data_IF_426258001209
#
_entry.id   IF_426258001209
#
_cell.length_a   1.000
_cell.length_b   1.000
_cell.length_c   1.000
_cell.angle_alpha   90.00
_cell.angle_beta   90.00
_cell.angle_gamma   90.00
#
_symmetry.space_group_name_H-M   'P 1'
#
loop_
_entity.id
_entity.type
_entity.pdbx_description
1 polymer ?
#
# COMPACT_ATOMS: atom_id res chain seq x y z
N UNK A 1 -1.30 7.20 -29.08
CA UNK A 1 0.16 8.19 -28.95
C UNK A 1 -1.30 9.26 -28.04
N UNK A 2 -1.15 9.33 -27.58
CA UNK A 2 -1.82 11.05 -26.29
C UNK A 2 -1.08 11.83 -26.66
N UNK A 3 -1.59 13.02 -27.51
CA UNK A 3 -1.08 14.08 -27.40
C UNK A 3 -0.19 14.45 -26.12
N UNK A 4 0.90 15.20 -25.37
CA UNK A 4 0.82 15.89 -24.46
C UNK A 4 0.48 17.64 -24.83
N UNK A 5 -0.48 17.50 -23.56
CA UNK A 5 -0.56 18.77 -23.46
C UNK A 5 0.37 19.98 -23.42
N UNK A 6 0.36 21.01 -23.89
CA UNK A 6 1.86 21.81 -23.70
C UNK A 6 1.63 22.33 -22.38
N UNK A 7 2.62 22.42 -21.20
CA UNK A 7 2.56 22.72 -19.82
C UNK A 7 2.84 23.89 -20.06
N UNK A 8 1.96 24.94 -19.46
CA UNK A 8 2.17 26.29 -19.47
C UNK A 8 3.21 27.12 -18.93
N UNK A 9 3.44 28.33 -19.58
CA UNK A 9 5.12 29.16 -19.10
C UNK A 9 4.94 29.52 -17.80
N UNK A 10 3.21 29.70 -17.11
CA UNK A 10 2.81 29.93 -15.83
C UNK A 10 3.05 29.05 -14.75
N UNK A 11 2.87 27.69 -15.61
CA UNK A 11 3.11 26.44 -14.39
C UNK A 11 4.74 26.35 -14.04
N UNK A 12 5.52 26.36 -14.98
CA UNK A 12 7.03 26.53 -15.06
C UNK A 12 7.91 27.70 -14.41
N UNK A 13 7.26 28.85 -14.39
CA UNK A 13 8.00 29.80 -13.07
C UNK A 13 7.15 29.70 -11.78
N UNK A 14 6.20 28.69 -11.59
CA UNK A 14 5.78 28.76 -10.30
C UNK A 14 6.21 27.44 -9.82
N UNK A 15 6.66 27.03 -10.33
CA UNK A 15 7.63 25.30 -9.74
C UNK A 15 9.00 25.74 -9.36
N UNK A 16 9.90 26.50 -10.10
CA UNK A 16 11.04 27.12 -9.90
C UNK A 16 11.16 27.82 -8.46
N UNK A 17 9.90 29.27 -8.61
CA UNK A 17 9.52 29.86 -7.31
C UNK A 17 9.50 28.88 -6.03
N UNK A 18 8.70 27.41 -6.24
CA UNK A 18 8.52 26.67 -5.31
C UNK A 18 9.65 26.18 -4.47
N UNK A 19 10.48 25.39 -5.55
CA UNK A 19 11.95 24.77 -5.25
C UNK A 19 13.02 25.38 -4.73
N UNK A 20 13.13 26.83 -5.09
CA UNK A 20 13.58 27.98 -4.77
C UNK A 20 13.07 28.43 -3.00
N UNK A 21 12.16 28.05 -2.70
CA UNK A 21 11.02 28.12 -1.19
C UNK A 21 11.29 27.00 -0.63
N UNK A 22 11.83 26.01 -0.88
CA UNK A 22 12.39 24.98 -0.47
C UNK A 22 13.75 24.46 -0.68
N UNK A 23 14.37 25.12 -0.96
CA UNK A 23 16.24 25.07 -1.15
C UNK A 23 16.38 26.07 0.16
N UNK A 24 15.54 27.12 0.54
CA UNK A 24 16.01 27.92 1.38
C UNK A 24 15.56 27.26 2.99
N UNK A 25 14.16 27.13 2.95
CA UNK A 25 13.74 26.45 3.69
C UNK A 25 14.70 25.09 4.53
N UNK A 26 14.41 23.76 3.50
CA UNK A 26 15.55 23.00 3.75
C UNK A 26 16.87 23.26 4.43
N UNK A 27 17.55 24.32 3.58
CA UNK A 27 18.70 24.69 3.96
C UNK A 27 19.32 25.27 5.43
N UNK A 28 17.95 25.72 5.82
CA UNK A 28 17.92 26.28 7.32
C UNK A 28 17.80 25.52 8.44
N UNK A 29 17.50 23.74 8.27
CA UNK A 29 17.13 23.04 9.00
C UNK A 29 18.43 22.13 9.05
N UNK A 30 19.08 21.71 10.23
CA UNK A 30 20.20 20.74 10.50
C UNK A 30 19.94 19.30 9.99
N UNK A 31 20.16 19.34 8.58
CA UNK A 31 20.08 18.08 7.68
C UNK A 31 21.45 18.07 7.19
N UNK A 32 21.75 16.81 6.42
CA UNK A 32 22.80 16.91 5.37
C UNK A 32 22.65 16.64 4.35
N UNK A 33 23.74 17.64 3.49
CA UNK A 33 23.70 17.88 1.83
C UNK A 33 22.70 16.94 1.20
N UNK A 34 22.83 15.38 1.51
CA UNK A 34 22.67 14.37 0.66
C UNK A 34 20.98 14.96 1.03
N UNK A 35 20.56 14.86 2.36
CA UNK A 35 19.17 14.84 2.65
C UNK A 35 18.53 15.86 1.32
N UNK A 36 19.05 16.99 2.31
CA UNK A 36 18.63 18.09 1.10
C UNK A 36 18.26 18.40 -0.26
N UNK A 37 19.52 17.33 -0.64
CA UNK A 37 19.68 17.51 -2.35
C UNK A 37 18.66 16.16 -2.68
N UNK A 38 18.35 15.24 -2.34
CA UNK A 38 17.27 13.78 -2.25
C UNK A 38 15.78 14.23 -1.90
N UNK A 39 15.53 15.36 -1.17
CA UNK A 39 14.35 16.06 -1.17
C UNK A 39 14.16 17.06 -2.43
N UNK A 40 14.87 17.59 -2.61
CA UNK A 40 14.24 18.58 -4.01
C UNK A 40 14.39 17.78 -4.86
N UNK A 41 15.35 16.36 -5.65
CA UNK A 41 15.34 15.89 -6.52
C UNK A 41 13.77 15.32 -6.54
N UNK A 42 13.38 14.62 -5.35
CA UNK A 42 11.73 14.01 -5.19
C UNK A 42 10.91 14.43 -5.18
N UNK A 43 11.11 15.90 -4.56
CA UNK A 43 9.54 17.01 -5.03
C UNK A 43 9.47 17.05 -6.16
N UNK A 44 10.53 17.59 -6.98
CA UNK A 44 10.48 18.01 -8.17
C UNK A 44 10.01 16.85 -9.17
N UNK A 45 10.36 15.77 -8.77
CA UNK A 45 9.79 14.66 -9.61
C UNK A 45 7.73 14.44 -9.20
N UNK A 46 8.01 14.43 -8.13
CA UNK A 46 6.33 14.70 -7.34
C UNK A 46 5.02 15.75 -8.04
N UNK A 47 6.10 16.87 -8.43
CA UNK A 47 5.45 18.33 -8.88
C UNK A 47 5.19 18.15 -10.33
N UNK A 48 6.01 17.36 -10.93
CA UNK A 48 6.32 17.40 -12.76
C UNK A 48 5.62 15.91 -12.91
N UNK A 49 5.41 14.95 -12.48
CA UNK A 49 5.39 13.79 -12.94
C UNK A 49 3.23 13.36 -13.09
N UNK A 50 2.99 13.35 -13.97
CA UNK A 50 1.33 13.34 -14.11
C UNK A 50 0.92 12.18 -13.50
N UNK A 51 1.82 10.91 -12.97
CA UNK A 51 1.22 9.91 -12.35
C UNK A 51 0.78 10.53 -10.74
N UNK A 52 1.89 11.84 -10.19
CA UNK A 52 1.95 12.51 -9.05
C UNK A 52 0.68 13.39 -9.22
N UNK A 53 -0.04 14.03 -9.75
CA UNK A 53 -0.48 15.35 -10.12
C UNK A 53 -1.82 15.06 -8.86
N UNK A 54 -2.16 14.13 -8.14
CA UNK A 54 -3.49 14.69 -7.25
C UNK A 54 -2.41 14.53 -5.85
N UNK A 55 -1.82 14.45 -6.04
CA UNK A 55 -0.84 14.53 -4.29
C UNK A 55 -0.11 16.21 -4.46
N UNK A 56 -0.33 16.60 -5.81
CA UNK A 56 0.77 18.06 -5.93
C UNK A 56 -0.07 19.53 -4.91
N UNK A 57 -1.51 19.36 -4.94
CA UNK A 57 -2.16 20.42 -4.19
C UNK A 57 -1.69 20.68 -2.79
N UNK A 58 -1.31 19.56 -1.79
CA UNK A 58 -0.93 19.06 -0.44
C UNK A 58 0.80 19.27 -0.47
N UNK A 59 1.18 19.13 -1.51
CA UNK A 59 2.21 19.15 -1.66
C UNK A 59 2.97 20.74 -1.48
N UNK A 60 2.36 21.75 -2.01
CA UNK A 60 2.15 23.03 -2.27
C UNK A 60 1.79 23.89 -1.13
N UNK A 61 0.65 23.03 -0.64
CA UNK A 61 0.32 23.96 0.68
C UNK A 61 1.49 23.61 2.07
N UNK A 62 1.50 22.02 2.12
CA UNK A 62 2.66 21.46 2.76
C UNK A 62 4.24 23.17 2.39
N UNK A 63 4.71 23.41 1.31
CA UNK A 63 5.93 24.10 1.34
C UNK A 63 5.23 25.40 1.91
N UNK A 64 3.86 26.13 1.36
CA UNK A 64 3.22 27.50 1.67
C UNK A 64 3.58 27.62 2.82
N UNK A 65 2.93 26.62 4.32
CA UNK A 65 3.03 26.84 5.55
C UNK A 65 4.24 26.61 5.89
N UNK A 66 5.39 26.40 4.89
CA UNK A 66 6.78 26.38 5.67
C UNK A 66 6.75 24.66 6.77
N UNK A 67 6.16 23.31 6.47
CA UNK A 67 6.29 22.22 7.14
C UNK A 67 7.51 21.45 6.88
N UNK A 68 8.82 22.19 6.81
CA UNK A 68 9.78 21.66 6.34
C UNK A 68 10.20 20.35 6.68
N UNK A 69 10.04 20.10 8.41
CA UNK A 69 10.20 18.99 8.60
C UNK A 69 9.34 17.59 8.09
N UNK A 70 8.04 17.66 7.70
CA UNK A 70 6.71 16.98 6.82
C UNK A 70 7.84 16.75 5.63
N UNK A 71 8.22 17.96 5.46
CA UNK A 71 8.63 17.40 3.60
C UNK A 71 9.66 16.87 3.55
N UNK A 72 11.13 17.26 4.37
CA UNK A 72 12.29 16.32 4.29
C UNK A 72 12.07 15.28 4.71
N UNK A 73 11.34 14.66 6.08
CA UNK A 73 10.90 13.44 6.27
C UNK A 73 10.02 12.74 5.11
N UNK A 74 9.23 13.29 4.38
CA UNK A 74 8.23 12.72 3.53
C UNK A 74 8.73 12.47 2.00
N UNK A 75 9.97 13.06 1.82
CA UNK A 75 10.12 12.85 0.15
C UNK A 75 11.95 12.59 0.07
N UNK A 76 12.61 12.58 1.38
CA UNK A 76 14.30 12.18 1.22
C UNK A 76 14.81 10.65 1.41
N UNK A 77 13.70 10.19 1.17
CA UNK A 77 13.98 8.41 0.61
C UNK A 77 12.57 7.87 0.44
N UNK A 78 12.47 6.95 -0.28
CA UNK A 78 11.52 5.93 -0.78
C UNK A 78 11.16 5.11 0.96
N UNK A 79 9.87 4.94 1.10
CA UNK A 79 9.53 3.78 2.12
C UNK A 79 10.57 3.06 1.95
N UNK A 80 10.77 2.43 2.94
CA UNK A 80 11.71 0.51 2.89
C UNK A 80 10.63 -0.50 2.39
N UNK A 81 11.10 -1.00 1.57
CA UNK A 81 10.30 -2.52 1.59
C UNK A 81 11.01 -3.74 2.65
N UNK A 82 10.87 -3.69 3.41
CA UNK A 82 11.39 -4.91 3.95
C UNK A 82 10.96 -6.28 3.92
N UNK A 83 11.55 -7.85 4.85
CA UNK A 83 11.19 -8.89 4.41
C UNK A 83 9.84 -9.36 4.17
N UNK A 84 8.79 -8.43 4.84
CA UNK A 84 7.56 -9.17 4.82
C UNK A 84 6.68 -8.00 3.96
N UNK A 85 7.16 -6.84 3.98
CA UNK A 85 6.26 -5.68 3.03
C UNK A 85 6.83 -4.53 3.09
N UNK A 86 6.30 -3.68 2.98
CA UNK A 86 5.81 -1.89 3.57
C UNK A 86 5.24 -1.80 4.48
N UNK A 87 5.37 -0.65 4.98
CA UNK A 87 4.67 -0.01 6.58
C UNK A 87 5.27 0.95 7.00
N UNK A 88 4.66 2.04 7.06
CA UNK A 88 4.73 3.43 7.60
C UNK A 88 3.61 4.18 7.63
N UNK A 89 3.83 5.75 8.24
CA UNK A 89 2.95 6.67 7.79
C UNK A 89 1.97 6.87 6.48
N UNK A 90 0.53 6.88 6.36
CA UNK A 90 0.11 7.31 5.22
C UNK A 90 0.50 9.11 5.06
N UNK A 91 0.60 8.96 4.06
CA UNK A 91 0.57 10.56 3.57
C UNK A 91 1.13 10.84 2.32
N UNK A 92 2.01 11.94 2.04
CA UNK A 92 2.17 12.53 0.70
C UNK A 92 3.60 11.92 0.68
N UNK A 93 4.18 12.05 -0.83
CA UNK A 93 5.87 11.47 -0.97
C UNK A 93 6.34 10.28 -0.78
N UNK A 94 7.19 9.96 -1.68
CA UNK A 94 7.93 8.59 -1.59
C UNK A 94 8.32 7.78 -0.41
N UNK A 95 8.11 8.33 1.13
CA UNK A 95 8.57 8.11 2.44
C UNK A 95 6.97 7.75 2.71
N UNK A 96 5.86 8.26 2.55
CA UNK A 96 4.96 7.54 3.39
C UNK A 96 3.99 6.37 2.39
N UNK A 97 3.17 6.05 2.98
CA UNK A 97 2.20 4.98 2.64
C UNK A 97 1.26 5.45 1.97
N UNK A 98 0.91 4.97 0.80
CA UNK A 98 -0.38 5.93 -0.15
C UNK A 98 -0.55 4.93 -1.48
N UNK A 99 -1.36 5.10 -2.36
CA UNK A 99 -1.99 4.26 -3.29
C UNK A 99 -0.63 4.09 -4.38
N UNK A 100 0.32 4.88 -4.40
CA UNK A 100 1.08 5.05 -5.67
C UNK A 100 2.32 3.90 -4.74
N UNK A 101 2.92 3.77 -3.67
CA UNK A 101 3.53 3.01 -3.11
C UNK A 101 3.76 1.69 -2.35
N UNK A 102 2.24 1.58 -2.47
CA UNK A 102 1.46 0.16 -1.83
C UNK A 102 1.48 -0.21 -3.70
N UNK A 103 0.90 0.10 -4.44
CA UNK A 103 0.83 -0.23 -6.28
C UNK A 103 2.12 -0.58 -6.58
N UNK A 104 3.08 0.07 -6.37
CA UNK A 104 4.72 -0.22 -6.60
C UNK A 104 4.86 -1.69 -5.96
N UNK A 105 4.51 -2.50 -4.37
CA UNK A 105 4.58 -2.80 -4.08
C UNK A 105 3.79 -4.46 -4.78
N UNK A 106 2.42 -3.86 -4.45
CA UNK A 106 2.04 -5.15 -5.49
C UNK A 106 2.14 -5.51 -7.00
N UNK A 107 2.81 -4.11 -7.87
CA UNK A 107 3.13 -4.45 -9.00
C UNK A 107 4.41 -5.37 -9.37
N UNK A 108 5.53 -4.85 -8.57
CA UNK A 108 6.50 -5.80 -8.03
C UNK A 108 6.67 -7.55 -7.76
N UNK A 109 5.46 -7.86 -6.68
CA UNK A 109 5.38 -8.86 -5.98
C UNK A 109 4.46 -10.11 -7.35
N UNK A 110 3.26 -9.06 -8.29
CA UNK A 110 2.60 -9.79 -9.45
C UNK A 110 3.63 -10.37 -10.42
N UNK A 111 5.22 -8.99 -10.63
CA UNK A 111 5.92 -9.31 -11.74
C UNK A 111 6.64 -10.67 -10.79
N UNK A 112 6.98 -10.50 -10.03
CA UNK A 112 8.08 -11.68 -9.16
C UNK A 112 7.22 -12.71 -9.49
N UNK A 113 6.15 -13.50 -9.19
CA UNK A 113 4.83 -14.30 -9.14
C UNK A 113 4.96 -14.63 -10.83
N UNK A 114 4.46 -13.97 -11.74
CA UNK A 114 4.81 -14.09 -13.36
C UNK A 114 6.06 -14.62 -13.36
N UNK A 115 6.88 -14.29 -13.37
CA UNK A 115 8.30 -14.62 -13.79
C UNK A 115 8.81 -16.22 -12.88
N UNK A 116 8.51 -16.61 -11.56
CA UNK A 116 8.07 -17.94 -11.25
C UNK A 116 7.48 -18.75 -11.94
N UNK A 117 6.18 -18.57 -12.26
CA UNK A 117 4.91 -19.37 -12.39
C UNK A 117 4.75 -19.49 -13.77
N UNK A 118 5.33 -18.20 -14.53
CA UNK A 118 4.39 -18.51 -15.97
C UNK A 118 3.58 -17.92 -16.18
N UNK A 119 2.81 -18.61 -17.27
CA UNK A 119 1.97 -17.95 -18.10
C UNK A 119 0.91 -18.32 -17.30
N UNK A 120 -0.74 -18.46 -17.13
CA UNK A 120 -1.54 -19.37 -15.91
C UNK A 120 -2.50 -18.22 -15.59
N UNK A 121 -3.70 -18.95 -15.01
CA UNK A 121 -4.65 -18.80 -14.31
C UNK A 121 -4.24 -18.65 -12.65
N UNK A 122 -3.73 -17.55 -12.20
CA UNK A 122 -3.34 -17.94 -10.61
C UNK A 122 -4.33 -16.88 -10.11
N UNK A 123 -4.54 -17.54 -8.29
CA UNK A 123 -5.21 -16.90 -7.78
C UNK A 123 -4.37 -15.94 -6.98
N UNK A 124 -4.67 -15.01 -6.00
CA UNK A 124 -4.00 -14.27 -5.29
C UNK A 124 -5.45 -13.83 -3.91
N UNK A 125 -5.09 -14.41 -2.82
CA UNK A 125 -6.16 -13.50 -1.61
C UNK A 125 -5.06 -11.86 -0.82
N UNK A 126 -6.36 -11.29 -1.09
CA UNK A 126 -6.34 -9.48 -0.85
C UNK A 126 -6.90 -9.79 0.60
N UNK A 127 -6.25 -9.42 1.93
CA UNK A 127 -7.18 -8.95 3.26
C UNK A 127 -6.81 -7.17 3.14
N UNK A 128 -7.65 -7.02 4.50
CA UNK A 128 -7.71 -5.82 5.29
C UNK A 128 -7.86 -5.69 6.91
N UNK A 129 -6.97 -5.28 7.69
CA UNK A 129 -8.13 -4.72 8.83
C UNK A 129 -8.90 -3.22 9.00
N UNK A 130 -9.08 -3.09 9.72
CA UNK A 130 -10.20 -1.80 9.81
C UNK A 130 -9.58 -0.34 9.97
N UNK A 131 -8.40 0.25 9.53
CA UNK A 131 -8.03 1.00 9.70
C UNK A 131 -8.35 2.10 8.74
N UNK A 132 -8.17 3.28 9.31
CA UNK A 132 -9.03 4.50 8.24
C UNK A 132 -8.35 5.69 8.74
N UNK A 133 -6.89 6.57 7.74
CA UNK A 133 -6.61 7.57 7.94
C UNK A 133 -7.01 9.51 7.96
N UNK A 134 -7.05 9.13 9.22
CA UNK A 134 -7.75 10.62 9.51
C UNK A 134 -6.70 11.61 10.09
N UNK A 135 -5.72 11.94 9.61
CA UNK A 135 -4.85 12.89 10.05
C UNK A 135 -4.41 13.49 11.24
N UNK A 136 -4.57 12.24 12.01
CA UNK A 136 -4.57 12.79 13.66
C UNK A 136 -3.48 13.19 14.56
N UNK A 137 -2.02 12.55 13.19
CA UNK A 137 -0.49 13.81 13.29
C UNK A 137 -0.80 15.50 12.75
N UNK A 138 -1.52 15.31 12.68
CA UNK A 138 -1.61 16.79 12.30
C UNK A 138 -0.81 17.40 10.91
N UNK A 139 -0.15 16.29 10.51
CA UNK A 139 1.31 16.52 9.34
C UNK A 139 0.44 17.38 8.48
N UNK A 140 -0.14 16.73 7.72
CA UNK A 140 -1.10 17.14 6.57
C UNK A 140 -1.97 18.84 6.86
N UNK A 141 -1.56 19.91 6.02
CA UNK A 141 -2.64 21.04 5.98
C UNK A 141 -4.28 20.74 5.92
N UNK A 142 -5.10 21.25 6.36
CA UNK A 142 -5.91 20.93 6.23
C UNK A 142 -7.17 21.50 5.42
N UNK A 143 -8.03 20.93 4.73
CA UNK A 143 -8.86 21.50 3.85
C UNK A 143 -7.99 21.46 2.22
N UNK A 144 -7.13 21.31 2.48
CA UNK A 144 -6.24 20.97 1.27
C UNK A 144 -6.89 19.30 0.63
N UNK A 145 -7.15 19.76 -0.93
CA UNK A 145 -7.37 18.29 -1.63
C UNK A 145 -5.90 17.58 -1.90
N UNK A 146 -6.19 15.97 -1.06
CA UNK A 146 -5.34 15.14 -1.09
C UNK A 146 -6.07 13.46 -2.00
N UNK A 147 -4.95 12.40 -2.27
CA UNK A 147 -5.33 11.20 -2.22
C UNK A 147 -5.75 10.73 -1.63
N UNK A 148 -4.92 10.46 -0.18
CA UNK A 148 -4.94 9.88 0.81
C UNK A 148 -5.83 9.87 2.81
N UNK A 149 -6.13 10.85 2.30
CA UNK A 149 -7.25 11.74 3.39
C UNK A 149 -8.25 10.88 3.52
N UNK A 150 -8.69 9.85 4.53
CA UNK A 150 -10.06 9.32 4.48
C UNK A 150 -9.96 7.83 4.10
N UNK A 151 -8.75 7.45 3.71
CA UNK A 151 -8.59 6.23 3.20
C UNK A 151 -8.06 4.90 3.99
N UNK A 152 -9.37 3.49 3.81
CA UNK A 152 -9.32 2.70 4.75
C UNK A 152 -8.04 1.49 4.09
N UNK A 153 -8.05 0.80 5.48
CA UNK A 153 -7.31 -0.63 4.91
C UNK A 153 -7.78 -1.09 3.47
N UNK A 154 -9.10 -1.13 3.25
CA UNK A 154 -10.24 -1.70 2.33
C UNK A 154 -10.39 -0.93 1.39
N UNK A 155 -9.92 0.41 1.54
CA UNK A 155 -9.57 0.89 -0.39
C UNK A 155 -8.31 0.95 -1.03
N UNK A 156 -7.18 0.43 0.27
CA UNK A 156 -5.99 0.19 0.04
C UNK A 156 -6.04 -1.07 -0.71
N UNK A 157 -6.76 -2.75 -0.39
CA UNK A 157 -6.38 -3.34 -0.73
C UNK A 157 -7.76 -3.40 -1.83
N UNK A 158 -8.53 -2.59 -2.44
CA UNK A 158 -8.66 -2.19 -3.78
C UNK A 158 -7.59 -1.85 -4.70
N UNK A 159 -7.15 -0.91 -4.07
CA UNK A 159 -5.83 -0.90 -5.08
C UNK A 159 -5.47 -2.01 -5.24
N UNK A 160 -4.93 -2.67 -4.33
CA UNK A 160 -4.05 -3.68 -4.57
C UNK A 160 -4.99 -5.00 -5.82
N UNK A 161 -5.91 -4.86 -5.57
CA UNK A 161 -6.86 -5.89 -6.21
C UNK A 161 -6.55 -5.01 -8.12
N UNK A 162 -6.97 -4.18 -7.97
CA UNK A 162 -6.95 -3.31 -9.24
C UNK A 162 -5.19 -3.80 -10.21
N UNK A 163 -4.55 -3.98 -9.08
CA UNK A 163 -2.69 -3.57 -9.96
C UNK A 163 -2.61 -5.94 -10.07
N UNK A 164 -3.59 -6.10 -9.17
CA UNK A 164 -2.97 -7.77 -9.17
C UNK A 164 -4.02 -8.07 -10.41
N UNK A 165 -5.36 -7.78 -10.89
CA UNK A 165 -6.16 -7.97 -12.12
C UNK A 165 -5.73 -7.30 -13.42
N UNK A 166 -5.01 -6.62 -13.40
CA UNK A 166 -4.03 -5.97 -14.36
C UNK A 166 -3.57 -6.84 -14.89
N UNK A 167 -2.16 -7.43 -14.17
CA UNK A 167 -1.47 -8.19 -14.19
C UNK A 167 -1.86 -9.83 -14.17
N UNK A 168 -3.00 -10.35 -14.48
CA UNK A 168 -4.08 -11.22 -14.79
C UNK A 168 -3.98 -12.50 -14.00
N UNK A 169 -4.26 -11.95 -12.70
CA UNK A 169 -4.84 -13.05 -11.49
C UNK A 169 -5.96 -12.31 -10.90
N UNK A 170 -6.29 -13.44 -10.53
CA UNK A 170 -7.59 -13.66 -9.88
C UNK A 170 -7.75 -13.16 -8.17
N UNK A 171 -8.54 -12.28 -8.15
CA UNK A 171 -7.87 -11.64 -6.62
C UNK A 171 -9.83 -12.23 -6.04
N UNK A 172 -9.18 -12.98 -4.83
CA UNK A 172 -10.50 -13.42 -3.89
C UNK A 172 -10.43 -11.94 -2.35
N UNK A 173 -11.67 -11.62 -2.28
CA UNK A 173 -11.42 -10.51 -1.45
C UNK A 173 -12.40 -11.14 -0.35
N UNK A 174 -12.60 -10.29 0.71
CA UNK A 174 -13.97 -10.55 1.93
C UNK A 174 -14.68 -10.40 1.06
N UNK A 175 -15.87 -10.66 1.87
CA UNK A 175 -17.29 -9.87 1.75
C UNK A 175 -16.87 -8.47 1.99
N UNK A 176 -18.14 -7.56 1.20
CA UNK A 176 -18.18 -6.06 1.31
C UNK A 176 -18.65 -5.72 2.59
N UNK A 177 -17.62 -5.29 3.05
CA UNK A 177 -17.81 -4.62 5.03
C UNK A 177 -17.21 -5.54 5.95
N UNK A 178 -16.50 -6.71 5.49
CA UNK A 178 -15.68 -7.49 5.96
C UNK A 178 -14.36 -7.82 6.30
N UNK A 179 -13.53 -7.73 7.22
CA UNK A 179 -12.18 -8.41 7.06
C UNK A 179 -11.81 -9.56 7.56
N UNK A 180 -10.49 -9.76 7.14
CA UNK A 180 -10.06 -10.63 7.39
C UNK A 180 -8.74 -10.64 8.07
N UNK A 181 -8.68 -11.04 8.88
CA UNK A 181 -6.89 -11.35 9.93
C UNK A 181 -6.09 -12.15 9.44
N UNK A 182 -4.78 -11.76 9.63
CA UNK A 182 -3.77 -12.55 9.21
C UNK A 182 -3.17 -13.70 8.88
N UNK A 183 -3.92 -14.93 10.06
CA UNK A 183 -4.63 -16.09 10.22
C UNK A 183 -5.65 -16.57 9.38
N UNK A 184 -6.43 -15.51 9.01
CA UNK A 184 -7.51 -16.50 8.20
C UNK A 184 -6.95 -16.23 6.76
N UNK A 185 -6.10 -15.08 6.27
CA UNK A 185 -5.64 -15.06 5.00
C UNK A 185 -4.65 -16.05 5.09
N UNK A 186 -3.93 -16.00 5.87
CA UNK A 186 -2.60 -17.37 5.94
C UNK A 186 -3.65 -19.01 5.12
N UNK A 187 -4.59 -19.18 5.69
CA UNK A 187 -5.33 -20.21 5.72
C UNK A 187 -6.22 -20.14 4.53
N UNK A 188 -7.00 -19.32 4.26
CA UNK A 188 -7.67 -19.35 2.89
C UNK A 188 -6.47 -19.22 1.72
N UNK A 189 -5.41 -18.75 1.43
CA UNK A 189 -4.38 -18.93 0.70
C UNK A 189 -3.81 -20.42 0.21
N UNK A 190 -3.99 -21.52 1.60
CA UNK A 190 -3.89 -22.58 1.09
C UNK A 190 -5.24 -23.20 1.02
N UNK A 191 -6.02 -23.05 1.31
CA UNK A 191 -7.39 -23.59 1.38
C UNK A 191 -8.12 -23.17 -0.42
N UNK A 192 -7.58 -21.83 -0.97
CA UNK A 192 -8.00 -21.75 -2.44
C UNK A 192 -6.88 -22.27 -3.26
N UNK A 193 -5.72 -22.96 -2.53
CA UNK A 193 -4.32 -22.95 -3.78
C UNK A 193 -4.23 -21.81 -4.53
N UNK A 194 -4.37 -20.63 -3.98
CA UNK A 194 -3.89 -19.47 -4.00
C UNK A 194 -2.11 -19.29 -4.51
N UNK A 195 -1.61 -18.43 -4.71
CA UNK A 195 -0.45 -17.93 -5.19
C UNK A 195 0.24 -17.22 -4.56
N UNK A 196 -0.43 -16.81 -3.84
CA UNK A 196 0.05 -15.50 -2.69
C UNK A 196 -1.29 -14.72 -2.54
N UNK A 197 -1.02 -13.93 -1.16
CA UNK A 197 -1.43 -13.21 -1.17
C UNK A 197 -0.99 -11.67 -0.44
N UNK A 198 -1.83 -10.53 0.20
CA UNK A 198 -1.49 -9.62 0.23
C UNK A 198 -2.50 -8.98 2.12
N UNK A 199 -1.82 -9.13 3.12
CA UNK A 199 -2.95 -8.33 3.81
C UNK A 199 -2.38 -6.65 4.29
N UNK A 200 -3.06 -6.14 4.35
CA UNK A 200 -3.02 -4.34 4.10
C UNK A 200 -3.34 -4.12 5.77
N UNK A 201 -2.23 -4.00 6.56
CA UNK A 201 -2.39 -3.98 7.55
C UNK A 201 -1.34 -2.98 8.20
N UNK A 202 -1.15 -2.23 8.80
CA UNK A 202 0.06 -2.06 10.10
C UNK A 202 0.32 -2.55 11.71
N UNK A 203 -1.17 -3.58 11.59
CA UNK A 203 -1.22 -4.55 13.37
C UNK A 203 -1.56 -3.46 14.11
N UNK A 204 -0.54 -2.83 14.93
CA UNK A 204 -0.67 -2.14 16.69
C UNK A 204 0.17 -0.65 16.09
N UNK A 205 0.23 -0.84 14.88
CA UNK A 205 1.04 0.72 14.51
C UNK A 205 -0.21 2.09 15.13
N UNK A 206 -0.11 3.35 15.00
CA UNK A 206 -0.67 4.18 15.49
C UNK A 206 -1.44 4.05 14.42
N UNK A 207 -3.01 5.20 14.81
CA UNK A 207 -4.27 4.36 13.34
C UNK A 207 -3.55 5.48 12.17
N UNK A 208 -2.94 6.54 12.36
CA UNK A 208 -2.34 7.01 10.59
C UNK A 208 -1.05 6.44 10.25
N UNK A 209 -0.93 4.75 10.44
CA UNK A 209 -0.13 4.15 10.22
C UNK A 209 -0.49 3.08 9.43
N UNK A 210 -0.09 2.56 8.18
CA UNK A 210 -0.94 1.55 7.79
C UNK A 210 0.43 0.80 6.78
N UNK A 211 0.02 -0.37 5.94
CA UNK A 211 1.28 -1.25 5.48
C UNK A 211 0.56 -2.28 4.77
N UNK A 212 1.24 -2.88 3.94
CA UNK A 212 1.16 -3.92 2.57
C UNK A 212 1.81 -4.99 3.23
N UNK A 213 1.43 -6.23 3.41
CA UNK A 213 2.38 -7.19 3.95
C UNK A 213 2.14 -8.54 2.93
N UNK A 214 3.38 -9.14 2.35
CA UNK A 214 2.91 -9.83 0.77
C UNK A 214 3.24 -11.32 1.80
N UNK A 215 2.68 -12.70 1.23
CA UNK A 215 2.49 -13.85 1.44
C UNK A 215 3.03 -14.62 0.30
N UNK A 216 3.41 -15.81 0.43
CA UNK A 216 3.84 -16.94 -0.51
C UNK A 216 2.67 -17.86 -0.44
N UNK A 217 2.29 -18.87 -1.53
CA UNK A 217 1.42 -20.18 -1.33
C UNK A 217 1.53 -20.91 -0.03
N UNK A 218 2.39 -20.82 0.54
CA UNK A 218 2.43 -21.77 2.16
C UNK A 218 1.68 -20.81 2.98
N UNK A 219 1.34 -19.42 2.58
CA UNK A 219 0.19 -18.77 3.55
C UNK A 219 1.47 -18.15 4.90
N UNK A 220 2.29 -18.19 4.44
CA UNK A 220 3.62 -17.16 5.08
C UNK A 220 4.09 -16.10 4.45
N UNK A 221 5.19 -15.67 5.08
CA UNK A 221 6.15 -14.52 4.18
C UNK A 221 7.29 -15.09 3.73
N UNK A 222 7.96 -14.71 2.50
CA UNK A 222 9.34 -14.93 1.93
C UNK A 222 10.13 -14.86 3.04
N UNK A 223 10.96 -15.50 2.84
CA UNK A 223 12.59 -16.09 4.03
C UNK A 223 13.74 -15.50 2.94
N UNK A 224 14.58 -15.27 3.66
CA UNK A 224 15.85 -15.28 3.01
C UNK A 224 16.44 -16.41 1.98
N UNK A 225 16.42 -16.69 0.57
CA UNK A 225 17.45 -15.08 0.01
C UNK A 225 15.88 -14.67 -0.85
N UNK A 226 14.42 -15.27 -0.68
CA UNK A 226 13.52 -14.97 -1.95
C UNK A 226 13.30 -13.67 -1.48
N UNK A 227 12.91 -13.16 -0.21
CA UNK A 227 12.72 -11.60 0.08
C UNK A 227 13.49 -10.94 -0.45
N UNK A 228 14.42 -10.81 -0.92
CA UNK A 228 15.54 -9.94 -1.46
C UNK A 228 14.95 -9.83 -2.79
N UNK A 229 14.80 -11.10 -3.85
CA UNK A 229 14.32 -11.13 -5.12
C UNK A 229 12.85 -10.14 -5.36
N UNK A 230 12.36 -10.91 -4.25
CA UNK A 230 10.93 -9.72 -4.21
C UNK A 230 10.92 -8.35 -3.98
N UNK A 231 11.84 -8.02 -2.90
CA UNK A 231 12.56 -6.43 -2.98
C UNK A 231 12.91 -5.79 -4.08
N UNK A 232 13.78 -6.60 -4.76
CA UNK A 232 14.63 -6.23 -6.16
C UNK A 232 13.38 -6.01 -7.44
N UNK A 233 12.41 -6.61 -6.93
CA UNK A 233 11.71 -6.32 -8.41
C UNK A 233 10.69 -5.11 -7.93
N UNK A 234 10.40 -4.97 -6.77
CA UNK A 234 9.51 -3.60 -6.18
C UNK A 234 10.21 -2.53 -6.15
N UNK A 235 11.59 -2.71 -6.30
CA UNK A 235 12.56 -1.37 -6.46
C UNK A 235 12.69 -1.20 -8.22
N UNK A 236 12.52 -2.29 -9.06
CA UNK A 236 12.60 -1.67 -10.60
C UNK A 236 11.19 -0.90 -11.15
N UNK A 237 10.02 -1.29 -10.26
CA UNK A 237 8.95 -0.73 -10.77
C UNK A 237 9.05 0.85 -11.29
N UNK A 238 8.65 0.79 -12.26
CA UNK A 238 8.66 2.52 -12.94
C UNK A 238 7.48 3.05 -13.22
N UNK A 239 6.45 1.68 -13.36
CA UNK A 239 5.11 1.91 -14.36
C UNK A 239 4.10 0.84 -13.30
N UNK A 240 2.91 1.14 -12.84
CA UNK A 240 2.13 0.66 -11.55
C UNK A 240 0.66 0.62 -12.91
N UNK A 241 0.49 -0.76 -13.24
CA UNK A 241 -0.58 -1.19 -14.07
C UNK A 241 -1.97 -1.48 -13.44
N UNK A 242 -2.99 -1.05 -13.78
CA UNK A 242 -4.29 -1.02 -12.73
C UNK A 242 -5.41 -1.45 -13.86
N UNK A 243 -6.74 -2.06 -13.24
CA UNK A 243 -7.50 -2.80 -14.20
C UNK A 243 -8.85 -2.18 -12.78
N UNK A 244 -9.76 -1.47 -12.88
CA UNK A 244 -10.41 -0.88 -12.44
C UNK A 244 -11.30 -1.65 -11.85
N UNK A 245 -11.49 -1.48 -10.06
CA UNK A 245 -12.54 -2.64 -9.70
C UNK A 245 -13.97 -3.25 -10.37
N UNK A 246 -14.54 -2.42 -11.27
CA UNK A 246 -15.96 -2.85 -12.01
C UNK A 246 -15.44 -3.56 -13.24
N UNK A 247 -14.84 -2.88 -13.53
CA UNK A 247 -13.95 -3.81 -15.25
C UNK A 247 -13.27 -5.11 -14.73
N UNK A 248 -13.05 -5.35 -13.39
CA UNK A 248 -12.10 -6.51 -13.14
C UNK A 248 -13.39 -7.59 -12.45
N UNK A 249 -14.58 -7.23 -11.58
CA UNK A 249 -15.27 -7.88 -11.41
C UNK A 249 -16.11 -8.28 -12.82
N UNK A 250 -16.08 -7.38 -13.61
CA UNK A 250 -16.81 -7.42 -15.01
C UNK A 250 -16.54 -8.93 -16.06
N UNK A 251 -15.08 -8.53 -15.78
CA UNK A 251 -14.05 -9.74 -16.15
C UNK A 251 -13.87 -10.87 -15.68
N UNK A 252 -14.86 -11.24 -14.61
CA UNK A 252 -14.58 -12.59 -13.16
C UNK A 252 -13.55 -12.92 -13.07
N UNK A 253 -12.64 -11.78 -12.85
CA UNK A 253 -10.90 -11.60 -11.93
C UNK A 253 -11.04 -11.19 -10.55
N UNK A 254 -12.68 -10.90 -9.71
CA UNK A 254 -12.84 -10.71 -8.51
C UNK A 254 -13.81 -11.48 -8.08
N UNK A 255 -13.37 -12.47 -6.99
CA UNK A 255 -13.80 -13.54 -6.29
C UNK A 255 -13.78 -13.00 -4.79
N UNK A 256 -15.62 -13.24 -4.15
CA UNK A 256 -15.72 -13.24 -3.12
C UNK A 256 -14.94 -14.66 -2.52
N UNK A 257 -14.58 -14.53 -1.12
CA UNK A 257 -13.89 -15.58 -0.27
C UNK A 257 -15.35 -16.10 0.22
N UNK A 258 -15.39 -17.55 -0.09
CA UNK A 258 -16.85 -18.27 0.18
C UNK A 258 -16.66 -18.31 1.94
N UNK A 259 -18.18 -18.87 2.14
CA UNK A 259 -18.18 -18.96 3.81
C UNK A 259 -17.40 -20.45 4.51
N UNK A 260 -17.23 -21.48 3.31
CA UNK A 260 -17.04 -22.31 3.01
C UNK A 260 -15.50 -22.51 3.80
N UNK A 261 -15.07 -21.77 3.41
CA UNK A 261 -13.36 -21.09 3.98
C UNK A 261 -13.07 -20.77 5.46
N UNK A 262 -14.30 -19.97 5.50
CA UNK A 262 -14.78 -19.17 6.83
C UNK A 262 -14.56 -20.46 7.94
N UNK A 263 -15.57 -21.43 7.40
CA UNK A 263 -16.11 -22.18 8.27
C UNK A 263 -15.00 -23.49 8.45
N UNK A 264 -14.57 -23.89 7.48
CA UNK A 264 -13.35 -24.85 7.38
C UNK A 264 -11.85 -24.12 8.19
N UNK A 265 -11.66 -22.87 8.03
CA UNK A 265 -10.85 -22.25 9.44
C UNK A 265 -10.94 -22.49 10.88
N UNK A 266 -12.70 -22.34 10.90
CA UNK A 266 -13.12 -21.97 12.36
C UNK A 266 -13.03 -23.66 12.93
N UNK A 267 -13.15 -24.76 11.94
CA UNK A 267 -13.30 -26.30 12.33
C UNK A 267 -11.84 -26.67 12.33
N UNK A 268 -11.05 -26.04 11.59
CA UNK A 268 -9.27 -26.60 12.27
C UNK A 268 -8.54 -25.47 13.25
N UNK A 269 -9.27 -24.65 13.74
CA UNK A 269 -8.61 -23.89 15.04
C UNK A 269 -9.52 -24.72 16.26
N UNK A 270 -10.51 -25.18 15.84
CA UNK A 270 -10.99 -26.08 17.00
C UNK A 270 -10.77 -27.46 16.98
N UNK A 271 -10.74 -27.97 16.11
CA UNK A 271 -9.55 -29.34 16.44
C UNK A 271 -8.06 -29.30 16.66
N UNK A 272 -7.55 -27.75 16.70
CA UNK A 272 -6.32 -27.65 17.57
C UNK A 272 -6.36 -27.68 19.02
N UNK A 273 -7.88 -27.69 19.59
CA UNK A 273 -7.76 -27.14 20.75
C UNK A 273 -7.46 -28.51 21.82
N UNK A 274 -6.54 -28.31 23.09
CA UNK A 274 -6.30 -29.46 23.55
C UNK A 274 -7.50 -30.24 24.59
N UNK A 275 -8.37 -29.37 24.54
CA UNK A 275 -9.74 -30.64 25.34
C UNK A 275 -10.59 -29.84 24.97
N UNK A 276 -11.66 -30.07 23.85
CA UNK A 276 -12.77 -29.48 23.23
C UNK A 276 -14.08 -29.91 24.39
N UNK A 277 -13.53 -30.48 25.27
CA UNK A 277 -14.93 -30.23 26.52
C UNK A 277 -14.87 -29.58 27.95
N UNK A 278 -13.69 -29.20 27.71
CA UNK A 278 -13.17 -28.35 29.25
C UNK A 278 -14.63 -27.16 29.38
N UNK A 279 -15.39 -26.70 29.35
CA UNK A 279 -16.28 -26.35 30.06
C UNK A 279 -16.02 -24.94 31.31
N UNK A 280 -14.95 -25.62 32.09
CA UNK A 280 -14.54 -24.84 32.97
C UNK A 280 -13.78 -23.00 32.79
N UNK A 281 -14.62 -21.66 32.49
CA UNK A 281 -14.63 -20.65 32.20
C UNK A 281 -15.07 -19.49 31.92
N UNK A 282 -15.64 -18.34 32.18
CA UNK A 282 -16.40 -17.19 31.99
C UNK A 282 -15.25 -16.49 31.03
N UNK A 283 -15.90 -16.38 29.61
CA UNK A 283 -14.48 -15.50 28.57
C UNK A 283 -15.34 -14.13 28.74
N UNK A 284 -13.78 -13.26 28.81
CA UNK A 284 -14.20 -11.62 27.99
C UNK A 284 -13.85 -11.13 27.22
N UNK A 285 -13.99 -11.12 26.12
CA UNK A 285 -13.25 -10.78 24.61
C UNK A 285 -13.42 -9.65 24.77
N UNK A 286 -12.92 -8.66 23.77
CA UNK A 286 -12.43 -6.82 23.14
C UNK A 286 -12.33 -7.30 21.90
N UNK A 287 -12.72 -6.82 20.97
CA UNK A 287 -12.14 -6.89 19.59
C UNK A 287 -11.21 -5.46 19.53
N UNK A 288 -10.84 -4.88 20.21
CA UNK A 288 -9.99 -4.01 20.35
C UNK A 288 -10.27 -3.00 18.97
#
# INVERSE_FOLDING_TARGET
>A
MAASEPVNSTDIDDLDALLAQVRLGVGSMDVSDAVAASTLTALEHWLTDRTFRSYSPQIRALIEHRRWAVLVDSFYRVLPFGTGGRRGRVGVGPNRFNPYTLGASVQGHATFLRRRLGEGAFRVVVACDVRCFHNLRGELVPDVMNPVLGLSSRDFAHIAAEVYTAAGFTVVLPPDGEVLSTPELSFAIRALDAVGGLQVSASHNHPDDNGGKIYTATGGQEVPPRDQEVADEVARVSYIDRMSLDRARSAGLVETLSDDVVDAYQRAVLASGYDPDARAGRFVFSAL
#
